data_IF_726185998412
#
_entry.id   IF_726185998412
#
_cell.length_a   1.000
_cell.length_b   1.000
_cell.length_c   1.000
_cell.angle_alpha   90.00
_cell.angle_beta   90.00
_cell.angle_gamma   90.00
#
_symmetry.space_group_name_H-M   'P 1'
#
loop_
_entity.id
_entity.type
_entity.pdbx_description
1 polymer ?
#
# COMPACT_ATOMS: atom_id res chain seq x y z
N UNK A 1 27.26 -10.16 25.55
CA UNK A 1 27.90 -10.15 24.42
C UNK A 1 27.55 -10.32 23.29
N UNK A 2 27.19 -8.97 22.03
CA UNK A 2 26.44 -9.18 20.84
C UNK A 2 27.30 -9.82 19.96
N UNK A 3 26.90 -10.74 19.46
CA UNK A 3 27.92 -11.86 18.30
C UNK A 3 27.68 -10.52 16.92
N UNK A 4 28.59 -9.97 16.47
CA UNK A 4 29.10 -9.56 15.36
C UNK A 4 29.08 -10.01 14.15
N UNK A 5 27.40 -10.07 13.65
CA UNK A 5 27.48 -10.26 11.76
C UNK A 5 28.35 -9.52 10.91
N UNK A 6 29.15 -9.96 10.62
CA UNK A 6 30.49 -8.98 9.76
C UNK A 6 29.96 -8.80 8.20
N UNK A 7 29.33 -7.52 8.29
CA UNK A 7 28.76 -7.26 6.64
C UNK A 7 30.38 -6.93 5.99
N UNK A 8 30.82 -8.32 5.39
CA UNK A 8 31.52 -8.58 4.14
C UNK A 8 31.15 -7.69 2.89
N UNK A 9 31.79 -6.03 3.18
CA UNK A 9 31.88 -5.46 2.40
C UNK A 9 32.69 -5.72 0.84
N UNK A 10 32.55 -6.31 0.07
CA UNK A 10 32.60 -6.70 -1.06
C UNK A 10 33.14 -5.48 -2.22
N UNK A 11 34.15 -5.07 -1.98
CA UNK A 11 35.00 -4.10 -2.66
C UNK A 11 35.21 -4.75 -3.94
N UNK A 12 34.55 -4.95 -5.07
CA UNK A 12 34.83 -5.33 -6.44
C UNK A 12 33.78 -4.29 -7.57
N UNK A 13 34.35 -3.37 -8.30
CA UNK A 13 33.67 -2.29 -8.59
C UNK A 13 32.70 -3.36 -10.40
N UNK A 14 32.03 -3.71 -9.45
CA UNK A 14 30.71 -3.97 -10.68
C UNK A 14 29.31 -3.23 -10.12
N UNK A 15 29.03 -2.39 -11.16
CA UNK A 15 27.78 -2.02 -10.67
C UNK A 15 27.11 -2.71 -11.02
N UNK A 16 25.88 -2.83 -9.71
CA UNK A 16 24.80 -3.97 -9.99
C UNK A 16 24.02 -3.64 -10.82
N UNK A 17 24.31 -4.26 -11.58
CA UNK A 17 22.91 -4.26 -13.03
C UNK A 17 21.76 -4.60 -11.96
N UNK A 18 21.09 -3.63 -11.31
CA UNK A 18 19.64 -4.11 -11.52
C UNK A 18 18.92 -4.19 -12.82
N UNK A 19 17.44 -4.69 -12.85
CA UNK A 19 16.49 -5.01 -13.84
C UNK A 19 15.88 -3.63 -14.06
N UNK A 20 15.52 -3.44 -15.57
CA UNK A 20 14.96 -2.72 -16.17
C UNK A 20 13.07 -3.28 -16.06
N UNK A 21 12.08 -2.42 -15.68
CA UNK A 21 10.67 -3.28 -15.88
C UNK A 21 10.73 -3.99 -17.57
N UNK A 22 11.38 -3.52 -18.35
CA UNK A 22 10.85 -4.23 -19.44
C UNK A 22 11.64 -5.67 -20.01
N UNK A 23 12.64 -5.54 -19.00
CA UNK A 23 13.43 -7.28 -18.93
C UNK A 23 12.97 -8.28 -18.51
N UNK A 24 11.68 -7.65 -17.51
CA UNK A 24 11.17 -9.15 -16.74
C UNK A 24 10.24 -9.77 -17.51
N UNK A 25 10.73 -11.13 -17.36
CA UNK A 25 9.71 -12.22 -18.08
C UNK A 25 8.67 -12.44 -16.84
N UNK A 26 7.40 -12.00 -17.31
CA UNK A 26 5.88 -11.47 -16.06
C UNK A 26 5.66 -13.30 -15.73
N UNK A 27 5.64 -14.05 -16.99
CA UNK A 27 5.27 -15.62 -16.90
C UNK A 27 6.32 -16.30 -15.67
N UNK A 28 7.49 -16.21 -16.17
CA UNK A 28 8.37 -16.83 -15.48
C UNK A 28 8.71 -16.45 -13.70
N UNK A 29 8.60 -14.64 -14.07
CA UNK A 29 8.61 -14.10 -12.47
C UNK A 29 7.33 -14.59 -11.70
N UNK A 30 6.17 -14.62 -12.18
CA UNK A 30 5.28 -14.66 -11.49
C UNK A 30 5.17 -16.73 -10.81
N UNK A 31 5.84 -17.60 -11.86
CA UNK A 31 5.96 -18.88 -11.02
C UNK A 31 7.26 -18.92 -10.22
N UNK A 32 8.20 -18.63 -10.38
CA UNK A 32 9.28 -18.28 -9.09
C UNK A 32 8.63 -17.47 -8.12
N UNK A 33 7.94 -16.67 -7.99
CA UNK A 33 7.12 -15.92 -6.76
C UNK A 33 6.13 -16.58 -6.40
N UNK A 34 5.26 -17.58 -7.16
CA UNK A 34 4.40 -18.80 -6.49
C UNK A 34 4.99 -19.88 -5.90
N UNK A 35 6.42 -20.15 -6.00
CA UNK A 35 6.70 -20.65 -4.93
C UNK A 35 7.38 -20.81 -3.74
N UNK A 36 7.39 -18.59 -3.73
CA UNK A 36 7.88 -18.37 -2.38
C UNK A 36 6.92 -18.04 -1.34
N UNK A 37 7.65 -18.15 0.05
CA UNK A 37 6.65 -17.28 1.00
C UNK A 37 7.06 -16.02 1.05
N UNK A 38 6.03 -15.24 1.60
CA UNK A 38 6.37 -13.50 1.66
C UNK A 38 7.05 -13.04 1.45
N UNK A 39 8.26 -13.66 2.72
CA UNK A 39 9.71 -12.67 2.63
C UNK A 39 10.39 -12.64 1.40
N UNK A 40 10.56 -14.48 0.92
CA UNK A 40 11.46 -14.99 0.36
C UNK A 40 10.82 -13.91 -1.55
N UNK A 41 9.41 -13.44 -1.42
CA UNK A 41 8.96 -12.49 -2.69
C UNK A 41 9.48 -10.93 -2.35
N UNK A 42 9.35 -10.51 -1.28
CA UNK A 42 10.27 -9.17 -1.36
C UNK A 42 11.54 -9.27 -1.17
N UNK A 43 12.14 -10.56 -0.36
CA UNK A 43 13.63 -10.66 -1.06
C UNK A 43 13.94 -10.46 -2.09
N UNK A 44 13.00 -11.14 -3.67
CA UNK A 44 13.36 -11.65 -4.43
C UNK A 44 13.44 -10.00 -5.46
N UNK A 45 12.27 -9.20 -4.83
CA UNK A 45 12.13 -7.94 -5.72
C UNK A 45 13.42 -7.10 -5.52
N UNK A 46 13.99 -6.76 -3.71
CA UNK A 46 15.38 -6.30 -3.85
C UNK A 46 16.18 -6.76 -4.54
N UNK A 47 16.77 -8.04 -4.49
CA UNK A 47 17.72 -8.44 -5.30
C UNK A 47 18.00 -7.77 -7.17
N UNK A 48 16.71 -7.89 -7.40
CA UNK A 48 16.36 -7.47 -8.67
C UNK A 48 16.40 -5.91 -9.07
N UNK A 49 15.38 -5.34 -8.23
CA UNK A 49 15.63 -3.93 -8.54
C UNK A 49 16.10 -3.03 -7.35
N UNK A 50 16.60 -3.42 -6.28
CA UNK A 50 16.91 -2.35 -5.47
C UNK A 50 16.13 -1.29 -5.17
N UNK A 51 16.99 -0.45 -5.10
CA UNK A 51 16.15 1.20 -4.72
C UNK A 51 14.82 1.55 -5.56
N UNK A 52 15.32 0.97 -6.71
CA UNK A 52 13.68 0.99 -7.51
C UNK A 52 12.61 0.57 -6.78
N UNK A 53 12.64 -0.15 -5.87
CA UNK A 53 11.65 -0.94 -5.01
C UNK A 53 11.52 0.60 -4.13
N UNK A 54 9.61 0.32 -3.81
CA UNK A 54 9.11 1.15 -2.49
C UNK A 54 7.92 0.34 -2.47
N UNK A 55 7.35 0.56 -1.19
CA UNK A 55 5.98 0.00 -0.49
C UNK A 55 5.04 1.26 0.02
N UNK A 56 3.59 1.24 -0.73
CA UNK A 56 2.62 1.98 0.21
C UNK A 56 1.73 1.32 1.61
N UNK A 57 1.83 2.37 2.22
CA UNK A 57 0.62 2.11 3.16
C UNK A 57 -0.35 3.38 3.27
N UNK A 58 -1.42 2.93 4.15
CA UNK A 58 -2.46 3.89 4.59
C UNK A 58 -2.49 3.73 5.92
N UNK A 59 -1.58 2.91 6.83
CA UNK A 59 -2.01 2.82 7.77
C UNK A 59 -3.32 1.86 8.57
N UNK A 60 -3.88 1.48 7.49
CA UNK A 60 -4.87 0.07 7.82
C UNK A 60 -4.98 -0.36 8.90
N UNK A 61 -6.24 -1.66 8.69
CA UNK A 61 -5.81 -2.53 10.48
C UNK A 61 -4.89 -3.38 10.10
N UNK A 62 -4.70 -3.55 8.75
CA UNK A 62 -3.23 -5.32 9.07
C UNK A 62 -2.14 -4.69 8.48
N UNK A 63 -2.02 -3.19 8.55
CA UNK A 63 -0.28 -2.49 7.57
C UNK A 63 0.57 -3.09 7.90
N UNK A 64 0.42 -3.29 9.74
CA UNK A 64 2.32 -3.55 10.32
C UNK A 64 2.16 -4.61 9.45
N UNK A 65 1.70 -5.65 9.22
CA UNK A 65 2.80 -7.26 8.31
C UNK A 65 3.26 -6.55 7.01
N UNK A 66 2.64 -5.31 6.55
CA UNK A 66 3.32 -5.57 5.11
C UNK A 66 4.88 -4.42 5.09
N UNK A 67 4.59 -3.66 6.49
CA UNK A 67 5.81 -2.66 6.86
C UNK A 67 6.87 -3.81 7.43
N UNK A 68 6.39 -4.45 8.24
CA UNK A 68 7.13 -5.42 8.91
C UNK A 68 8.24 -6.61 8.17
N UNK A 69 7.39 -7.16 7.59
CA UNK A 69 7.90 -7.72 6.27
C UNK A 69 8.73 -7.22 5.23
N UNK A 70 8.42 -5.82 5.12
CA UNK A 70 9.77 -4.99 3.81
C UNK A 70 11.02 -4.57 5.22
N UNK A 71 10.24 -4.35 6.57
CA UNK A 71 11.65 -3.92 6.98
C UNK A 71 12.34 -5.24 7.56
N UNK A 72 12.04 -6.65 7.54
CA UNK A 72 12.93 -7.99 7.39
C UNK A 72 14.16 -7.89 6.62
N UNK A 73 13.57 -7.60 5.67
CA UNK A 73 14.10 -7.67 4.09
C UNK A 73 15.41 -6.30 3.97
N UNK A 74 14.80 -5.11 3.80
CA UNK A 74 15.94 -3.85 3.95
C UNK A 74 14.83 -2.81 4.21
N UNK A 75 16.10 -1.92 5.16
CA UNK A 75 16.16 -0.38 6.26
C UNK A 75 15.53 0.53 4.49
N UNK A 76 16.11 0.48 3.70
CA UNK A 76 16.46 1.19 2.58
C UNK A 76 15.19 0.93 1.73
N UNK A 77 14.56 0.25 1.68
CA UNK A 77 12.94 0.22 0.89
C UNK A 77 12.49 1.38 1.51
N UNK A 78 12.02 2.29 0.55
CA UNK A 78 10.98 3.41 0.81
C UNK A 78 9.63 2.98 1.17
N UNK A 79 9.17 3.07 2.55
CA UNK A 79 7.36 3.57 2.78
C UNK A 79 6.95 4.36 2.69
N UNK A 80 5.74 4.51 1.85
CA UNK A 80 5.06 5.54 1.21
C UNK A 80 4.24 5.70 1.76
N UNK A 81 3.61 7.02 2.51
CA UNK A 81 2.29 7.15 2.75
C UNK A 81 1.30 7.51 2.56
N UNK A 82 0.62 7.81 2.02
CA UNK A 82 -0.42 8.49 1.02
C UNK A 82 -1.52 9.30 2.10
N UNK A 83 -0.98 9.88 2.95
CA UNK A 83 -2.16 10.80 3.30
C UNK A 83 -3.63 12.03 2.77
N UNK A 84 -4.40 11.57 3.02
CA UNK A 84 -5.82 12.32 2.44
C UNK A 84 -5.97 13.32 3.27
N UNK A 85 -5.74 13.47 4.71
CA UNK A 85 -6.15 14.32 5.71
C UNK A 85 -7.36 14.22 6.27
N UNK A 86 -7.89 12.88 5.76
CA UNK A 86 -9.02 12.59 6.28
C UNK A 86 -9.53 10.98 6.98
N UNK A 87 -7.77 10.72 7.32
CA UNK A 87 -7.90 9.58 8.33
C UNK A 87 -8.89 9.60 9.50
N UNK A 88 -8.70 8.63 10.24
CA UNK A 88 -9.55 8.48 11.58
C UNK A 88 -8.12 9.19 12.36
N UNK A 89 -8.10 9.58 13.64
CA UNK A 89 -7.23 10.23 14.55
C UNK A 89 -6.19 8.97 15.19
N UNK A 90 -7.32 7.57 15.49
CA UNK A 90 -6.48 6.38 16.18
C UNK A 90 -5.04 6.33 14.67
N UNK A 91 -5.87 6.30 13.34
CA UNK A 91 -4.86 5.83 12.10
C UNK A 91 -3.39 6.19 12.07
N UNK A 92 -3.43 7.69 12.74
CA UNK A 92 -2.44 8.51 12.70
C UNK A 92 -1.68 7.91 13.96
N UNK A 93 -2.38 7.86 15.40
CA UNK A 93 -1.82 7.28 16.87
C UNK A 93 -1.24 5.91 16.40
N UNK A 94 -1.78 5.20 15.48
CA UNK A 94 -1.20 3.53 15.25
C UNK A 94 0.06 4.03 14.21
N UNK A 95 0.48 4.67 13.14
CA UNK A 95 1.08 5.11 12.07
C UNK A 95 2.45 5.49 13.01
N UNK A 96 2.39 6.30 14.00
CA UNK A 96 3.37 6.54 15.10
C UNK A 96 3.55 5.56 16.13
N UNK A 97 3.01 4.67 16.68
CA UNK A 97 3.41 3.72 17.14
C UNK A 97 4.10 2.60 16.13
N UNK A 98 3.65 2.38 14.95
CA UNK A 98 4.24 1.81 14.10
C UNK A 98 6.24 2.33 13.91
N UNK A 99 6.06 3.35 13.42
CA UNK A 99 6.91 4.33 13.31
C UNK A 99 8.55 3.96 14.08
N UNK A 100 7.75 4.73 15.92
CA UNK A 100 8.73 3.62 16.70
C UNK A 100 8.91 2.47 16.63
N UNK A 101 8.14 1.42 16.75
CA UNK A 101 8.10 0.04 17.16
C UNK A 101 9.47 -0.51 16.22
N UNK A 102 9.21 0.01 15.00
CA UNK A 102 9.88 -0.87 13.62
C UNK A 102 11.28 0.42 12.84
N UNK A 103 11.17 1.49 13.57
CA UNK A 103 12.33 2.45 13.62
C UNK A 103 12.47 2.85 12.06
N UNK A 104 11.38 3.29 11.50
CA UNK A 104 11.19 3.72 10.43
C UNK A 104 10.50 5.25 10.29
N UNK A 105 10.52 5.81 8.96
CA UNK A 105 10.01 6.98 8.94
C UNK A 105 9.32 7.17 7.49
N UNK A 106 8.34 7.12 7.42
CA UNK A 106 7.42 7.06 5.95
C UNK A 106 7.76 8.47 5.31
N UNK A 107 8.08 8.03 3.96
CA UNK A 107 7.80 9.34 3.28
C UNK A 107 6.30 9.52 2.56
N UNK A 108 6.17 11.28 3.14
CA UNK A 108 4.90 11.09 3.42
C UNK A 108 4.43 12.06 1.98
N UNK A 109 2.96 11.87 1.62
CA UNK A 109 2.32 12.39 0.20
C UNK A 109 1.32 12.41 0.19
N UNK A 110 0.73 14.10 0.07
CA UNK A 110 -0.87 14.25 0.40
C UNK A 110 -1.17 15.21 -1.55
N UNK A 111 -2.62 15.62 -1.19
CA UNK A 111 -3.13 16.00 -1.81
C UNK A 111 -2.14 17.84 -2.49
N UNK A 112 -2.17 18.46 -3.34
CA UNK A 112 -1.47 19.73 -3.22
C UNK A 112 -2.57 20.96 -2.48
N UNK A 113 -3.74 20.56 -2.39
CA UNK A 113 -4.77 21.08 -1.54
C UNK A 113 -5.17 20.57 -0.24
N UNK A 114 -4.88 21.16 0.49
CA UNK A 114 -5.22 21.02 1.95
C UNK A 114 -6.90 20.65 2.03
N UNK A 115 -7.51 19.77 2.91
CA UNK A 115 -8.55 19.36 3.03
C UNK A 115 -10.04 20.39 2.57
N UNK A 116 -9.33 21.52 3.99
CA UNK A 116 -10.07 22.72 4.13
C UNK A 116 -10.39 23.36 2.59
N UNK A 117 -9.24 23.50 1.73
CA UNK A 117 -8.98 24.47 0.59
C UNK A 117 -9.67 23.44 -0.28
N UNK A 118 -9.82 22.17 -0.61
CA UNK A 118 -10.80 21.27 -1.17
C UNK A 118 -12.25 21.33 -1.21
N UNK A 119 -12.71 21.68 0.00
CA UNK A 119 -14.11 21.97 0.53
C UNK A 119 -15.00 22.78 0.25
N UNK A 120 -13.71 24.36 0.45
CA UNK A 120 -14.08 25.62 0.12
C UNK A 120 -14.42 25.36 -1.45
N UNK A 121 -13.52 24.83 -2.37
CA UNK A 121 -13.32 25.16 -3.63
C UNK A 121 -14.50 24.45 -4.35
N UNK A 122 -14.78 22.75 -4.16
CA UNK A 122 -15.31 21.72 -4.62
C UNK A 122 -16.15 21.40 -3.56
N UNK A 123 -16.62 21.63 -2.28
CA UNK A 123 -17.80 21.13 -1.76
C UNK A 123 -17.13 19.47 -1.28
N UNK A 124 -17.88 18.75 -0.32
CA UNK A 124 -17.85 17.56 0.02
C UNK A 124 -17.88 16.23 -1.14
N UNK A 125 -16.70 16.25 -2.19
CA UNK A 125 -16.96 15.82 -3.25
C UNK A 125 -17.19 14.15 -2.71
N UNK A 126 -17.09 13.49 -1.40
CA UNK A 126 -17.82 12.27 -1.40
C UNK A 126 -18.92 12.29 -1.32
N UNK A 127 -19.78 13.22 -0.92
CA UNK A 127 -21.05 13.27 -1.36
C UNK A 127 -21.53 13.98 -2.66
N UNK A 128 -20.99 13.97 -3.47
CA UNK A 128 -21.24 14.27 -4.70
C UNK A 128 -21.53 13.08 -6.30
N UNK A 129 -21.76 11.96 -5.24
CA UNK A 129 -22.21 10.95 -6.11
C UNK A 129 -20.86 9.94 -6.86
N UNK A 130 -20.56 9.26 -7.75
CA UNK A 130 -19.55 8.72 -8.22
C UNK A 130 -18.57 9.61 -8.87
N UNK A 131 -19.15 10.63 -9.31
CA UNK A 131 -17.93 11.46 -9.92
C UNK A 131 -17.32 12.90 -8.65
N UNK A 132 -17.91 12.74 -8.15
CA UNK A 132 -17.34 13.53 -6.89
C UNK A 132 -16.46 12.46 -6.29
N UNK A 133 -16.94 11.34 -6.08
CA UNK A 133 -15.98 10.42 -4.97
C UNK A 133 -14.43 9.88 -6.33
N UNK A 134 -14.81 9.87 -7.71
CA UNK A 134 -13.69 9.48 -8.52
C UNK A 134 -12.63 10.79 -8.53
N UNK A 135 -13.33 12.01 -8.50
CA UNK A 135 -12.48 13.18 -8.38
C UNK A 135 -11.80 13.21 -6.47
N UNK A 136 -12.30 12.73 -5.90
CA UNK A 136 -11.67 13.00 -4.45
C UNK A 136 -10.18 12.04 -4.57
N UNK A 137 -10.61 10.49 -5.09
CA UNK A 137 -9.67 9.93 -5.31
C UNK A 137 -8.86 9.74 -5.99
N UNK A 138 -8.96 10.45 -7.06
CA UNK A 138 -7.86 11.25 -7.88
C UNK A 138 -6.68 12.19 -7.00
N UNK A 139 -7.45 13.14 -6.73
CA UNK A 139 -6.71 14.08 -5.82
C UNK A 139 -5.96 13.74 -4.68
N UNK A 140 -6.60 12.57 -3.82
CA UNK A 140 -6.56 12.59 -2.66
C UNK A 140 -5.55 11.05 -2.86
N UNK A 141 -5.48 10.51 -3.53
CA UNK A 141 -4.63 9.21 -3.68
C UNK A 141 -4.05 9.14 -4.87
N UNK A 142 -4.39 9.14 -5.69
CA UNK A 142 -3.91 8.94 -7.24
C UNK A 142 -2.94 9.59 -7.50
N UNK A 143 -3.01 10.95 -7.63
CA UNK A 143 -1.81 11.86 -8.19
C UNK A 143 -0.64 11.92 -6.92
N UNK A 144 -0.88 12.18 -5.46
CA UNK A 144 0.09 11.74 -4.53
C UNK A 144 1.29 10.29 -4.64
N UNK A 145 -0.08 9.38 -5.12
CA UNK A 145 0.80 8.28 -5.46
C UNK A 145 1.86 8.27 -6.45
N UNK A 146 1.05 8.65 -7.95
CA UNK A 146 1.75 8.85 -8.99
C UNK A 146 2.94 9.48 -9.13
N UNK A 147 3.08 10.95 -8.16
CA UNK A 147 4.07 11.79 -8.26
C UNK A 147 5.33 11.16 -7.08
N UNK A 148 4.66 10.42 -5.94
CA UNK A 148 5.68 9.51 -5.12
C UNK A 148 6.19 8.46 -6.41
N UNK A 149 5.56 7.57 -6.58
CA UNK A 149 6.76 6.36 -7.84
C UNK A 149 7.24 7.94 -8.96
N UNK A 150 6.86 8.63 -9.53
CA UNK A 150 7.93 9.51 -10.48
C UNK A 150 8.97 9.91 -9.79
N UNK A 151 8.93 10.75 -8.47
CA UNK A 151 10.19 11.50 -7.43
C UNK A 151 10.92 10.36 -7.34
N UNK A 152 10.59 9.34 -6.82
CA UNK A 152 11.63 8.07 -6.28
C UNK A 152 11.89 6.93 -7.40
N UNK A 153 11.84 7.31 -8.52
CA UNK A 153 11.82 6.60 -9.87
C UNK A 153 11.57 4.98 -9.78
N UNK A 154 10.41 4.89 -9.24
CA UNK A 154 9.95 3.76 -9.04
C UNK A 154 9.90 2.65 -10.16
N UNK A 155 10.41 1.50 -9.84
CA UNK A 155 10.56 0.56 -10.87
C UNK A 155 9.14 -0.37 -10.22
N UNK A 156 9.31 -1.14 -9.06
CA UNK A 156 8.61 -2.23 -8.32
C UNK A 156 7.66 -1.23 -7.16
N UNK A 157 6.57 -1.63 -6.97
CA UNK A 157 5.60 -0.87 -5.94
C UNK A 157 5.00 -2.07 -5.35
N UNK A 158 5.21 -2.58 -3.95
CA UNK A 158 4.89 -3.12 -3.37
C UNK A 158 3.17 -2.61 -3.07
N UNK A 159 2.47 -3.82 -2.60
CA UNK A 159 1.21 -3.78 -2.33
C UNK A 159 0.62 -5.16 -1.34
N UNK A 160 -0.09 -4.67 -0.43
CA UNK A 160 -0.95 -5.91 0.78
C UNK A 160 -2.04 -6.15 0.58
N UNK A 161 -2.40 -6.60 -1.09
CA UNK A 161 -3.49 -6.91 -1.42
C UNK A 161 -3.22 -8.42 -1.43
N UNK A 162 -4.34 -8.73 -0.82
CA UNK A 162 -4.64 -10.50 -0.64
C UNK A 162 -6.16 -10.96 -1.91
N UNK A 163 -6.07 -11.94 -2.36
CA UNK A 163 -6.59 -12.29 -3.30
C UNK A 163 -8.31 -12.57 -2.17
N UNK A 164 -8.57 -12.62 -0.76
CA UNK A 164 -9.12 -12.76 -0.22
C UNK A 164 -10.54 -11.72 -0.05
N UNK A 165 -9.78 -11.06 -0.06
CA UNK A 165 -10.55 -9.36 0.45
C UNK A 165 -11.35 -8.97 -0.86
N UNK A 166 -11.65 -9.43 -1.83
CA UNK A 166 -12.26 -8.91 -3.05
C UNK A 166 -12.27 -9.87 -4.26
N UNK A 167 -13.62 -10.09 -4.74
CA UNK A 167 -13.96 -11.43 -5.91
C UNK A 167 -13.23 -10.80 -6.80
N UNK A 168 -12.86 -9.34 -7.51
CA UNK A 168 -12.03 -8.98 -8.34
C UNK A 168 -10.77 -9.41 -8.45
N UNK A 169 -9.87 -9.37 -7.10
CA UNK A 169 -8.49 -10.06 -6.74
C UNK A 169 -8.11 -11.15 -7.22
N UNK A 170 -9.32 -11.93 -7.47
CA UNK A 170 -9.15 -13.41 -7.17
C UNK A 170 -8.09 -14.10 -8.40
N UNK A 171 -8.27 -13.21 -9.46
CA UNK A 171 -7.56 -13.14 -10.74
C UNK A 171 -5.99 -12.54 -11.00
N UNK A 172 -5.90 -12.12 -9.64
CA UNK A 172 -4.13 -11.24 -9.86
C UNK A 172 -2.92 -12.66 -8.99
N UNK A 173 -2.19 -11.62 -10.15
CA UNK A 173 -0.93 -12.14 -10.66
C UNK A 173 -0.14 -11.89 -8.93
N UNK A 174 1.29 -12.53 -8.71
CA UNK A 174 2.13 -12.22 -7.43
C UNK A 174 2.49 -10.58 -8.10
N UNK A 175 2.75 -10.75 -9.63
CA UNK A 175 3.54 -10.10 -9.98
C UNK A 175 3.07 -9.37 -11.58
N UNK A 176 2.33 -8.17 -11.63
CA UNK A 176 1.83 -7.39 -13.23
C UNK A 176 2.20 -6.03 -13.20
N UNK A 177 1.96 -6.21 -14.47
CA UNK A 177 2.27 -4.30 -14.92
C UNK A 177 1.62 -3.80 -14.88
N UNK A 178 1.03 -2.12 -14.09
CA UNK A 178 0.43 -1.20 -14.31
C UNK A 178 0.79 0.04 -14.48
N UNK A 179 0.45 0.77 -15.50
CA UNK A 179 0.54 1.90 -15.28
C UNK A 179 2.36 2.47 -15.41
N UNK A 180 3.29 1.88 -16.57
CA UNK A 180 4.35 2.46 -16.19
C UNK A 180 5.03 1.42 -15.13
N UNK A 181 4.89 0.39 -13.79
CA UNK A 181 5.27 -0.16 -12.62
C UNK A 181 4.98 -1.17 -13.13
N UNK A 182 6.06 -2.18 -12.07
CA UNK A 182 5.40 -3.52 -11.83
C UNK A 182 4.85 -3.35 -10.63
N UNK A 183 3.37 -3.90 -10.42
CA UNK A 183 3.01 -4.20 -9.11
C UNK A 183 3.48 -5.65 -8.52
N UNK A 184 3.73 -5.64 -7.44
CA UNK A 184 4.17 -6.96 -6.61
C UNK A 184 3.15 -7.22 -5.08
N UNK A 185 2.84 -8.14 -5.18
CA UNK A 185 1.91 -8.50 -3.75
C UNK A 185 2.42 -9.32 -3.29
N UNK A 186 3.09 -9.11 -2.07
CA UNK A 186 4.04 -10.40 -1.24
C UNK A 186 3.07 -11.05 -0.63
N UNK A 187 1.94 -11.04 0.41
CA UNK A 187 0.56 -11.34 0.75
C UNK A 187 -0.44 -11.70 -0.18
N UNK A 188 -0.39 -11.78 -1.52
CA UNK A 188 -1.57 -12.36 -2.14
C UNK A 188 -2.41 -13.31 -2.02
N UNK A 189 -1.75 -14.33 -1.83
CA UNK A 189 -2.41 -15.94 -1.20
C UNK A 189 -2.57 -16.20 0.60
N UNK A 190 -2.04 -14.69 1.03
CA UNK A 190 -2.49 -15.13 2.28
C UNK A 190 -3.76 -15.07 2.78
N UNK A 191 -4.34 -15.24 4.02
CA UNK A 191 -6.00 -15.96 4.29
C UNK A 191 -6.23 -14.97 5.61
N UNK A 192 -7.28 -13.90 6.05
CA UNK A 192 -7.31 -13.19 7.44
C UNK A 192 -6.69 -14.06 8.19
N UNK A 193 -6.70 -15.52 8.62
CA UNK A 193 -6.20 -16.08 9.66
C UNK A 193 -4.45 -15.76 10.07
N UNK A 194 -4.11 -15.75 8.31
CA UNK A 194 -2.57 -15.72 8.37
C UNK A 194 -2.13 -14.18 8.96
N UNK A 195 -2.42 -13.28 8.35
CA UNK A 195 -2.48 -11.69 8.97
C UNK A 195 -2.79 -11.72 10.61
N UNK A 196 -3.98 -11.95 11.15
CA UNK A 196 -4.20 -12.11 12.39
C UNK A 196 -3.01 -12.95 13.00
N UNK A 197 -2.88 -13.94 13.11
CA UNK A 197 -1.81 -14.64 13.44
C UNK A 197 -0.07 -14.05 13.67
N UNK A 198 0.01 -13.29 12.13
CA UNK A 198 1.37 -12.74 12.03
C UNK A 198 1.55 -11.64 13.32
N UNK A 199 0.56 -10.60 13.35
CA UNK A 199 0.43 -9.65 14.53
C UNK A 199 1.25 -9.90 15.78
N UNK A 200 0.09 -10.88 16.88
CA UNK A 200 0.82 -10.87 17.77
C UNK A 200 2.20 -11.85 17.90
N UNK A 201 2.46 -12.81 17.07
CA UNK A 201 4.20 -13.84 16.63
C UNK A 201 5.05 -12.71 16.41
N UNK A 202 4.76 -11.36 16.22
CA UNK A 202 6.02 -10.51 15.92
C UNK A 202 5.84 -9.35 16.64
N UNK A 203 4.79 -9.53 17.83
CA UNK A 203 4.39 -8.55 18.82
C UNK A 203 4.27 -6.99 18.11
N UNK A 204 3.65 -6.82 17.29
CA UNK A 204 3.34 -6.37 16.21
C UNK A 204 1.99 -5.20 16.77
N UNK A 205 1.84 -4.10 17.32
CA UNK A 205 -0.07 -3.45 17.79
C UNK A 205 -0.56 -3.72 17.01
N UNK A 206 -1.91 -3.53 17.57
CA UNK A 206 -3.03 -3.47 16.55
C UNK A 206 -3.48 -2.22 16.43
N UNK A 207 -4.42 -2.16 15.64
CA UNK A 207 -4.90 -0.94 15.12
C UNK A 207 -5.83 -0.57 16.51
N UNK A 208 -6.05 1.10 16.48
CA UNK A 208 -7.00 1.34 18.12
C UNK A 208 -8.33 0.89 17.07
N UNK A 209 -8.90 1.04 15.84
CA UNK A 209 -10.37 0.53 15.55
C UNK A 209 -10.12 -1.00 15.12
N UNK A 210 -9.42 -2.37 15.46
CA UNK A 210 -9.27 -3.12 15.53
C UNK A 210 -10.19 -3.52 16.21
N UNK A 211 -11.28 -4.38 15.93
CA UNK A 211 -12.36 -5.23 16.51
C UNK A 211 -13.74 -4.19 17.04
N UNK A 212 -13.22 -3.12 16.55
CA UNK A 212 -14.45 -2.14 16.71
C UNK A 212 -15.40 -2.07 15.34
N UNK A 213 -15.64 -3.27 14.85
CA UNK A 213 -16.92 -3.70 14.12
C UNK A 213 -16.42 -2.82 12.94
N UNK A 214 -15.24 -2.55 12.40
CA UNK A 214 -14.70 -2.58 10.88
C UNK A 214 -14.10 -3.65 10.19
N UNK A 215 -14.83 -4.15 9.14
CA UNK A 215 -13.82 -4.53 7.96
C UNK A 215 -12.63 -3.98 7.38
N UNK A 216 -12.57 -3.04 7.17
CA UNK A 216 -11.24 -2.22 6.84
C UNK A 216 -11.75 -0.46 7.36
N UNK A 217 -10.26 0.05 7.74
CA UNK A 217 -10.38 1.66 7.85
C UNK A 217 -9.49 2.14 6.50
N UNK A 218 -10.18 3.27 6.43
CA UNK A 218 -9.38 4.32 5.08
C UNK A 218 -9.66 5.95 5.94
N UNK A 219 -10.08 6.76 5.05
CA UNK A 219 -10.81 8.10 5.18
C UNK A 219 -12.36 7.91 6.29
N UNK A 220 -12.26 8.44 6.72
CA UNK A 220 -13.26 8.44 7.71
C UNK A 220 -14.98 8.38 7.37
N UNK A 221 -14.83 9.68 6.14
CA UNK A 221 -16.19 9.65 5.48
C UNK A 221 -16.98 8.83 4.31
N UNK A 222 -16.11 7.72 4.50
CA UNK A 222 -16.37 6.86 3.51
C UNK A 222 -15.65 5.79 3.84
N UNK A 223 -15.97 5.27 5.33
CA UNK A 223 -15.52 4.04 6.22
C UNK A 223 -16.94 4.35 6.83
N UNK A 224 -17.29 3.12 6.81
CA UNK A 224 -18.46 2.65 7.86
C UNK A 224 -18.83 1.33 8.38
N UNK A 225 -19.34 0.89 9.94
CA UNK A 225 -19.28 0.01 10.76
C UNK A 225 -19.98 -0.94 9.79
N UNK A 226 -19.82 -1.97 10.17
CA UNK A 226 -20.44 -3.53 9.68
C UNK A 226 -21.82 -3.72 9.92
N UNK A 227 -22.37 -3.31 11.48
CA UNK A 227 -23.22 -2.85 12.12
C UNK A 227 -24.19 -1.93 10.90
N UNK A 228 -23.44 -1.54 9.95
CA UNK A 228 -24.84 0.32 9.23
C UNK A 228 -24.67 0.12 8.34
N UNK A 229 -24.34 -1.20 7.74
CA UNK A 229 -24.52 -1.54 6.02
C UNK A 229 -25.27 -3.19 6.12
N UNK A 230 -25.92 -3.27 4.99
CA UNK A 230 -26.28 -4.92 4.54
C UNK A 230 -25.46 -5.71 3.88
N UNK A 231 -24.31 -4.94 3.92
CA UNK A 231 -23.20 -5.86 2.69
C UNK A 231 -22.29 -5.37 2.87
N UNK A 232 -21.03 -6.32 3.58
CA UNK A 232 -19.53 -6.12 3.71
C UNK A 232 -18.73 -5.21 3.18
N UNK A 233 -19.32 -5.13 1.74
CA UNK A 233 -18.83 -4.64 -0.25
C UNK A 233 -19.62 -3.28 0.29
N UNK A 234 -20.63 -2.57 1.18
CA UNK A 234 -20.82 -1.00 1.37
C UNK A 234 -20.27 -0.71 2.73
N UNK A 235 -19.97 -1.38 3.40
CA UNK A 235 -18.75 -0.66 4.41
C UNK A 235 -17.95 0.64 3.78
N UNK A 236 -17.43 0.32 2.91
CA UNK A 236 -16.19 1.18 2.04
C UNK A 236 -16.66 1.99 0.85
N UNK A 237 -16.58 3.09 0.84
CA UNK A 237 -16.93 3.70 -0.47
C UNK A 237 -18.44 3.83 -0.85
N UNK A 238 -19.28 4.44 0.22
CA UNK A 238 -20.89 4.43 -0.14
C UNK A 238 -21.35 2.90 -0.91
N UNK A 239 -20.83 1.85 -0.72
CA UNK A 239 -21.04 0.71 -2.14
C UNK A 239 -20.68 0.96 -3.57
N UNK A 240 -19.40 1.89 -4.02
CA UNK A 240 -19.28 2.15 -5.12
C UNK A 240 -18.17 1.34 -5.33
N UNK A 241 -17.69 -0.02 -4.37
CA UNK A 241 -16.79 -0.86 -5.09
C UNK A 241 -15.85 -0.74 -3.62
N UNK A 242 -14.68 -2.09 -3.47
CA UNK A 242 -13.89 -2.40 -2.34
C UNK A 242 -12.95 -1.64 -2.85
N UNK A 243 -12.59 -1.41 -3.95
CA UNK A 243 -11.21 -0.88 -4.51
C UNK A 243 -10.49 0.77 -4.13
N UNK A 244 -9.54 0.57 -3.16
CA UNK A 244 -8.71 1.37 -2.49
C UNK A 244 -8.87 2.82 -3.94
N UNK A 245 -9.12 3.64 -3.63
CA UNK A 245 -8.59 4.69 -5.05
C UNK A 245 -7.28 4.61 -5.59
N UNK A 246 -5.92 4.59 -5.41
CA UNK A 246 -5.09 4.12 -5.26
C UNK A 246 -4.85 2.81 -6.98
N UNK A 247 -5.88 1.88 -6.69
CA UNK A 247 -5.88 0.82 -7.79
C UNK A 247 -6.83 1.12 -8.69
N UNK A 248 -7.66 2.12 -8.99
CA UNK A 248 -8.66 2.12 -9.78
C UNK A 248 -7.83 3.01 -10.92
N UNK A 249 -7.96 2.70 -12.42
CA UNK A 249 -7.43 3.28 -12.94
C UNK A 249 -8.77 4.45 -13.32
N UNK A 250 -8.35 5.38 -13.79
CA UNK A 250 -8.73 6.59 -14.21
C UNK A 250 -9.07 7.02 -15.51
N UNK A 251 -10.10 6.63 -16.55
CA UNK A 251 -10.06 7.20 -17.34
C UNK A 251 -9.68 7.98 -17.88
N UNK A 252 -8.65 7.86 -19.23
CA UNK A 252 -7.49 8.78 -19.90
C UNK A 252 -8.82 9.98 -20.70
N UNK A 253 -8.55 11.10 -20.38
CA UNK A 253 -8.96 12.14 -20.52
C UNK A 253 -10.16 13.37 -19.37
N UNK A 254 -9.80 12.35 -18.71
CA UNK A 254 -10.54 13.00 -16.93
C UNK A 254 -9.88 14.49 -16.65
N UNK A 255 -9.67 15.11 -17.38
CA UNK A 255 -8.56 16.60 -16.66
C UNK A 255 -9.43 17.14 -15.37
N UNK A 256 -9.04 16.71 -14.34
CA UNK A 256 -8.89 16.75 -13.12
C UNK A 256 -7.60 18.37 -12.36
N UNK A 257 -7.43 19.27 -13.52
CA UNK A 257 -6.43 20.21 -12.90
C UNK A 257 -6.91 21.22 -12.26
N UNK A 258 -6.14 21.63 -10.62
CA UNK A 258 -6.37 22.42 -10.51
C UNK A 258 -5.91 23.72 -10.34
#
# INVERSE_FOLDING_TARGET
MPTLYSLAKFCHGESLHYMTNEQIDLANANETLGAMDAHGRIRWAWENFGTGLLTSTSFGLQSAVMIHLVREVSEEIPIVFIDTGYLFPGTYEYALKLQEKLGFKPLVYSARLSPAFQEASFGKLWEQGKNGMSKYNWMNKKEPMDRALQELEAKVWMAGLRRTQAIDRKNLNFIERQNGVLKLYPILDWRDRETYQYLPKNDLPYHPLEGMDYDSVGDWHSTRKLSEVEKTEDARHGGHGRECGLHIDVPEGTDFTV
#
